data_IF_024772148485
#
_entry.id   IF_024772148485
#
_cell.length_a   1.000
_cell.length_b   1.000
_cell.length_c   1.000
_cell.angle_alpha   90.00
_cell.angle_beta   90.00
_cell.angle_gamma   90.00
#
_symmetry.space_group_name_H-M   'P 1'
#
loop_
_entity.id
_entity.type
_entity.pdbx_description
1 polymer ?
#
# COMPACT_ATOMS: atom_id res chain seq x y z
N UNK A 1 -3.21 -19.08 7.49
CA UNK A 1 -3.86 -18.08 7.72
C UNK A 1 -3.41 -16.98 8.81
N UNK A 2 -3.44 -15.73 8.44
CA UNK A 2 -2.77 -14.53 9.02
C UNK A 2 -4.08 -15.02 10.81
N UNK A 3 -3.33 -14.73 11.53
CA UNK A 3 -4.20 -14.21 12.86
C UNK A 3 -4.96 -13.15 13.00
N UNK A 4 -6.18 -13.01 13.32
CA UNK A 4 -7.05 -12.28 13.70
C UNK A 4 -6.64 -11.12 14.91
N UNK A 5 -5.60 -11.63 15.20
CA UNK A 5 -5.03 -11.10 16.63
C UNK A 5 -4.35 -9.86 15.30
N UNK A 6 -2.96 -10.25 14.56
CA UNK A 6 -2.20 -9.64 13.65
C UNK A 6 -2.98 -8.37 12.96
N UNK A 7 -4.26 -8.78 12.65
CA UNK A 7 -4.72 -7.73 12.02
C UNK A 7 -5.15 -6.73 13.08
N UNK A 8 -5.69 -6.87 13.82
CA UNK A 8 -6.08 -5.53 14.68
C UNK A 8 -5.07 -4.95 15.34
N UNK A 9 -3.77 -5.94 15.44
CA UNK A 9 -2.40 -5.21 16.17
C UNK A 9 -2.13 -4.21 15.34
N UNK A 10 -2.44 -3.96 13.90
CA UNK A 10 -1.64 -3.68 12.92
C UNK A 10 -2.47 -2.41 12.33
N UNK A 11 -3.65 -1.93 12.99
CA UNK A 11 -4.48 -0.91 12.96
C UNK A 11 -3.83 0.17 13.29
N UNK A 12 -3.68 0.25 14.67
CA UNK A 12 -2.79 1.55 14.71
C UNK A 12 -1.61 1.91 14.07
N UNK A 13 -0.90 0.77 13.43
CA UNK A 13 0.46 1.41 12.40
C UNK A 13 -0.15 1.80 11.52
N UNK A 14 -1.58 1.35 10.68
CA UNK A 14 -1.35 1.70 9.47
C UNK A 14 -2.34 3.26 9.56
N UNK A 15 -2.99 3.53 10.35
CA UNK A 15 -3.92 4.71 10.80
C UNK A 15 -2.51 5.72 11.04
N UNK A 16 -1.38 5.26 12.11
CA UNK A 16 -0.09 6.31 12.21
C UNK A 16 0.93 6.29 10.86
N UNK A 17 0.94 5.03 10.14
CA UNK A 17 1.61 5.15 9.02
C UNK A 17 1.05 6.23 7.41
N UNK A 18 -0.32 6.34 7.27
CA UNK A 18 -0.92 6.88 6.85
C UNK A 18 -0.89 8.68 6.95
N UNK A 19 -1.21 8.70 8.27
CA UNK A 19 -1.16 9.32 8.68
C UNK A 19 1.01 10.60 8.53
N UNK A 20 1.26 9.81 8.53
CA UNK A 20 2.59 10.37 8.40
C UNK A 20 3.22 10.24 7.07
N UNK A 21 2.94 10.03 6.04
CA UNK A 21 2.67 9.81 4.57
C UNK A 21 1.44 9.76 3.55
N UNK A 22 1.13 10.97 3.35
CA UNK A 22 -0.09 11.29 2.17
C UNK A 22 0.60 10.24 0.82
N UNK A 23 1.72 10.47 0.37
CA UNK A 23 1.89 9.34 -0.45
C UNK A 23 1.46 7.75 -0.17
N UNK A 24 1.59 7.05 0.68
CA UNK A 24 1.06 5.81 1.35
C UNK A 24 -0.07 5.51 1.34
N UNK A 25 -0.84 6.74 1.38
CA UNK A 25 -2.32 7.05 1.29
C UNK A 25 -2.64 6.76 0.10
N UNK A 26 -2.52 8.05 -0.79
CA UNK A 26 -2.59 8.21 -2.04
C UNK A 26 -2.19 6.53 -2.97
N UNK A 27 -1.35 6.16 -2.78
CA UNK A 27 -0.96 4.94 -3.62
C UNK A 27 -2.21 3.73 -3.31
N UNK A 28 -2.43 4.10 -1.66
CA UNK A 28 -3.67 2.66 -1.66
C UNK A 28 -4.70 3.14 -2.40
N UNK A 29 -4.95 4.33 -1.72
CA UNK A 29 -6.46 5.15 -2.94
C UNK A 29 -6.42 4.74 -4.25
N UNK A 30 -5.51 5.09 -4.87
CA UNK A 30 -5.35 4.46 -6.12
C UNK A 30 -5.27 3.21 -6.40
N UNK A 31 -4.69 2.26 -5.64
CA UNK A 31 -4.96 1.18 -5.54
C UNK A 31 -5.95 0.36 -5.46
N UNK A 32 -6.82 1.07 -4.65
CA UNK A 32 -8.28 0.57 -4.72
C UNK A 32 -9.07 1.08 -5.50
N UNK A 33 -9.25 2.24 -5.76
CA UNK A 33 -10.05 3.05 -7.91
C UNK A 33 -10.24 1.87 -8.78
N UNK A 34 -8.56 1.60 -9.11
CA UNK A 34 -8.21 0.10 -9.99
C UNK A 34 -8.75 -1.23 -9.52
N UNK A 35 -9.11 -1.61 -8.41
CA UNK A 35 -9.32 -2.78 -7.73
C UNK A 35 -10.39 -3.72 -8.83
N UNK A 36 -10.44 -5.20 -8.96
CA UNK A 36 -9.27 -5.50 -8.82
C UNK A 36 -7.96 -5.69 -9.61
N UNK A 37 -7.91 -4.77 -10.60
CA UNK A 37 -6.54 -4.83 -11.52
C UNK A 37 -5.13 -4.69 -10.61
N UNK A 38 -4.11 -5.04 -10.97
CA UNK A 38 -2.42 -4.36 -10.19
C UNK A 38 -2.38 -3.67 -11.24
N UNK A 39 -1.07 -3.01 -10.59
CA UNK A 39 -0.27 -1.90 -11.07
C UNK A 39 1.34 -1.98 -10.92
N UNK A 40 1.79 -0.96 -11.97
CA UNK A 40 3.20 -1.49 -11.80
C UNK A 40 4.00 -0.13 -11.14
N UNK A 41 4.71 0.53 -10.35
CA UNK A 41 5.34 1.39 -9.75
C UNK A 41 5.21 2.78 -10.50
N UNK A 42 5.49 2.89 -11.74
CA UNK A 42 5.62 3.94 -12.81
C UNK A 42 4.32 4.18 -12.90
N UNK A 43 3.24 3.12 -13.55
CA UNK A 43 1.60 3.82 -13.36
C UNK A 43 1.21 4.49 -12.44
N UNK A 44 1.70 3.91 -10.78
CA UNK A 44 1.28 4.40 -9.59
C UNK A 44 1.61 5.34 -9.57
N UNK A 45 2.98 5.94 -10.10
CA UNK A 45 3.83 6.97 -9.76
C UNK A 45 3.02 7.79 -10.80
N UNK A 46 3.14 8.09 -11.81
CA UNK A 46 2.15 8.74 -12.86
C UNK A 46 0.71 9.26 -11.98
N UNK A 47 0.33 8.58 -11.97
CA UNK A 47 -1.43 8.98 -10.88
C UNK A 47 -1.73 9.53 -10.28
N UNK A 48 -0.52 9.32 -8.95
CA UNK A 48 -0.71 9.35 -7.56
C UNK A 48 0.52 10.77 -7.61
N UNK A 49 1.00 11.04 -8.68
CA UNK A 49 1.78 12.56 -8.72
C UNK A 49 2.77 12.49 -7.92
N UNK A 50 3.92 11.68 -8.31
CA UNK A 50 4.88 10.91 -7.79
C UNK A 50 6.02 10.58 -8.63
N UNK A 51 7.10 10.32 -7.43
CA UNK A 51 8.39 9.70 -8.92
C UNK A 51 8.64 7.53 -8.38
N UNK A 52 8.61 7.30 -9.60
CA UNK A 52 8.94 5.74 -8.93
C UNK A 52 9.28 5.09 -7.58
N UNK A 53 10.82 5.57 -7.46
CA UNK A 53 11.32 5.33 -6.52
C UNK A 53 10.79 5.83 -4.81
N UNK A 54 9.88 6.83 -4.75
CA UNK A 54 9.24 7.52 -3.43
C UNK A 54 7.89 6.15 -3.79
N UNK A 55 7.00 5.87 -4.67
CA UNK A 55 6.32 4.74 -4.87
C UNK A 55 6.75 3.68 -4.31
N UNK A 56 7.68 2.86 -4.94
CA UNK A 56 8.56 2.04 -4.30
C UNK A 56 9.03 2.15 -2.68
N UNK A 57 9.76 3.25 -2.39
CA UNK A 57 9.71 3.04 -0.79
C UNK A 57 8.48 3.48 -0.20
N UNK A 58 7.21 3.59 -0.64
CA UNK A 58 6.11 3.45 -0.09
C UNK A 58 5.17 2.14 0.27
N UNK A 59 5.25 1.07 -1.66
CA UNK A 59 5.36 0.09 -1.33
C UNK A 59 6.04 -0.75 -0.24
N UNK A 60 7.15 -0.83 -0.47
CA UNK A 60 8.10 -1.85 0.15
C UNK A 60 9.33 -1.75 1.04
N UNK A 61 9.39 -0.15 1.53
CA UNK A 61 10.48 0.58 2.20
C UNK A 61 11.55 0.94 1.46
N UNK A 62 12.39 1.36 1.87
CA UNK A 62 13.96 1.95 1.04
C UNK A 62 14.54 2.47 1.97
N UNK A 63 15.14 1.94 3.02
CA UNK A 63 16.02 2.06 3.80
C UNK A 63 16.47 3.53 3.81
N UNK A 64 17.14 4.60 4.48
CA UNK A 64 16.46 5.06 5.87
C UNK A 64 15.11 5.89 5.79
N UNK A 65 14.88 5.85 4.33
CA UNK A 65 14.43 7.13 3.97
C UNK A 65 12.44 6.74 4.22
N UNK A 66 12.78 5.32 3.87
CA UNK A 66 11.63 4.54 3.88
C UNK A 66 11.20 3.40 4.66
N UNK A 67 10.94 3.31 6.32
CA UNK A 67 10.99 2.31 6.89
C UNK A 67 10.59 1.21 6.63
N UNK A 68 10.40 -0.40 6.22
CA UNK A 68 9.95 -0.95 6.17
C UNK A 68 8.83 -1.51 6.87
N UNK A 69 8.82 -1.12 7.87
CA UNK A 69 7.80 -1.66 9.24
C UNK A 69 6.36 -0.54 8.60
N UNK A 70 6.86 0.21 8.29
CA UNK A 70 5.55 1.78 7.70
C UNK A 70 4.91 1.31 6.34
N UNK A 71 5.77 0.15 5.33
CA UNK A 71 5.59 0.24 4.23
C UNK A 71 4.40 -0.50 3.98
N UNK A 72 3.73 -0.29 2.95
CA UNK A 72 2.50 -0.81 2.35
C UNK A 72 2.48 -2.52 2.36
N UNK A 73 3.53 -3.28 2.04
CA UNK A 73 3.36 -4.54 2.43
C UNK A 73 3.63 -5.24 3.53
N UNK A 74 4.28 -4.53 4.19
CA UNK A 74 4.50 -5.13 5.86
C UNK A 74 2.96 -4.87 6.43
N UNK A 75 2.70 -3.89 6.46
CA UNK A 75 1.83 -3.51 6.52
C UNK A 75 0.01 -4.55 6.12
N UNK A 76 0.58 -5.59 5.10
CA UNK A 76 -0.60 -6.63 4.38
C UNK A 76 -1.28 -5.29 3.66
N UNK A 77 -1.46 -4.03 3.51
CA UNK A 77 -2.47 -3.52 2.84
C UNK A 77 -2.54 -3.60 1.46
N UNK A 78 -0.78 -4.08 0.77
CA UNK A 78 -1.07 -4.41 -1.00
C UNK A 78 -0.32 -5.82 -0.82
N UNK A 79 -0.39 -6.25 -1.92
CA UNK A 79 0.42 -7.93 -2.01
C UNK A 79 1.15 -7.84 -2.59
N UNK A 80 2.40 -8.69 -3.50
CA UNK A 80 2.76 -8.38 -5.42
C UNK A 80 1.92 -9.71 -5.95
N UNK A 81 1.27 -9.85 -7.03
CA UNK A 81 0.47 -10.40 -8.21
C UNK A 81 1.76 -11.19 -8.64
N UNK A 82 2.22 -10.97 -9.04
CA UNK A 82 3.01 -11.91 -10.18
C UNK A 82 4.42 -11.29 -10.36
N UNK A 83 5.39 -12.27 -10.95
CA UNK A 83 7.03 -11.91 -10.87
C UNK A 83 7.24 -12.91 -12.54
N UNK A 84 6.84 -12.70 -13.40
CA UNK A 84 6.74 -13.00 -14.73
C UNK A 84 7.60 -12.37 -15.39
N UNK A 85 9.12 -12.49 -15.12
CA UNK A 85 10.14 -11.28 -16.00
C UNK A 85 10.11 -9.84 -14.86
N UNK A 86 11.11 -8.94 -15.36
CA UNK A 86 11.60 -7.96 -14.72
C UNK A 86 10.36 -7.08 -13.86
N UNK A 87 9.14 -7.41 -14.36
CA UNK A 87 8.03 -6.55 -14.01
C UNK A 87 7.49 -6.40 -12.88
N UNK A 88 7.62 -6.29 -11.58
CA UNK A 88 6.57 -6.26 -10.17
C UNK A 88 5.24 -5.63 -10.11
N UNK A 89 4.48 -6.39 -9.86
CA UNK A 89 2.50 -5.74 -10.22
C UNK A 89 2.28 -5.66 -8.18
N UNK A 90 1.93 -4.83 -8.36
CA UNK A 90 0.83 -4.60 -6.50
C UNK A 90 -0.46 -4.27 -7.16
N UNK A 91 -1.52 -5.01 -5.84
CA UNK A 91 -2.68 -4.72 -5.82
C UNK A 91 -3.35 -4.57 -4.51
N UNK A 92 -3.98 -4.23 -4.23
CA UNK A 92 -4.83 -4.10 -2.93
C UNK A 92 -4.96 -5.64 -2.47
N UNK A 93 -5.11 -6.18 -0.85
CA UNK A 93 -5.19 -6.93 0.00
C UNK A 93 -6.58 -7.23 -0.14
N UNK A 94 -7.27 -8.46 0.58
CA UNK A 94 -9.11 -7.82 0.89
C UNK A 94 -8.93 -7.30 2.11
N UNK A 95 -7.69 -7.58 2.86
CA UNK A 95 -7.56 -6.82 4.03
C UNK A 95 -7.72 -5.42 3.91
N UNK A 96 -6.35 -4.25 3.14
CA UNK A 96 -6.44 -3.42 2.14
C UNK A 96 -7.74 -2.94 1.87
N UNK A 97 -8.41 -3.54 1.48
CA UNK A 97 -9.86 -2.68 0.45
C UNK A 97 -10.72 -2.54 2.00
N UNK A 98 -10.46 -3.17 2.48
CA UNK A 98 -11.51 -3.22 4.17
C UNK A 98 -10.82 -1.99 4.50
N UNK A 99 -9.74 -1.72 4.52
CA UNK A 99 -9.40 -0.68 5.77
C UNK A 99 -9.32 0.70 4.83
N UNK A 100 -9.00 0.75 3.37
CA UNK A 100 -9.50 1.80 2.37
C UNK A 100 -10.92 2.26 2.50
N UNK A 101 -11.74 1.27 2.44
CA UNK A 101 -13.53 1.83 2.23
C UNK A 101 -13.88 2.52 3.82
N UNK A 102 -13.08 1.83 5.06
CA UNK A 102 -13.59 2.34 5.98
C UNK A 102 -12.99 3.80 6.81
N UNK A 103 -11.78 4.05 5.83
CA UNK A 103 -11.43 5.67 5.49
C UNK A 103 -12.19 6.35 4.91
N UNK A 104 -12.82 6.28 3.51
CA UNK A 104 -13.67 6.71 3.11
C UNK A 104 -14.79 7.20 3.22
N UNK A 105 -15.39 6.28 4.09
CA UNK A 105 -17.21 6.13 4.65
C UNK A 105 -16.92 7.23 6.00
N UNK A 106 -15.34 8.05 6.48
CA UNK A 106 -15.31 9.20 7.83
C UNK A 106 -15.24 9.98 6.91
N UNK A 107 -14.45 10.48 5.75
CA UNK A 107 -14.42 11.27 4.73
C UNK A 107 -15.47 12.59 4.07
#
# INVERSE_FOLDING_TARGET
>A
MENLADILEKRPLIVHSFRRSSLRKKVAEYLYDISPSPSYPSEIAYHVKSNPTNVIGALRGMEPRYRKEESLLHLNIVEVCKSDGNLTLYRLTDFGKKIISSLKEKS
#
